data_IF_688501362351
#
_entry.id   IF_688501362351
#
_cell.length_a   1.000
_cell.length_b   1.000
_cell.length_c   1.000
_cell.angle_alpha   90.00
_cell.angle_beta   90.00
_cell.angle_gamma   90.00
#
_symmetry.space_group_name_H-M   'P 1'
#
loop_
_entity.id
_entity.type
_entity.pdbx_description
1 polymer ?
#
# COMPACT_ATOMS: atom_id res chain seq x y z
N UNK A 1 -26.61 -2.96 -1.05
CA UNK A 1 -25.45 -3.87 -2.62
C UNK A 1 -26.62 -3.78 -3.64
N UNK A 2 -25.96 -3.04 -4.96
CA UNK A 2 -26.54 -3.06 -5.90
C UNK A 2 -26.68 -4.18 -6.69
N UNK A 3 -27.76 -4.45 -7.89
CA UNK A 3 -27.51 -5.93 -8.49
C UNK A 3 -27.52 -5.29 -9.67
N UNK A 4 -26.47 -6.13 -10.21
CA UNK A 4 -26.17 -5.49 -11.51
C UNK A 4 -25.12 -5.20 -12.24
N UNK A 5 -24.54 -5.48 -13.55
CA UNK A 5 -23.22 -5.38 -14.28
C UNK A 5 -22.37 -4.47 -13.28
N UNK A 6 -23.32 -2.74 -12.97
CA UNK A 6 -22.41 -1.97 -12.41
C UNK A 6 -22.26 -2.09 -10.88
N UNK A 7 -22.22 -3.30 -10.00
CA UNK A 7 -22.55 -3.59 -8.75
C UNK A 7 -20.95 -3.05 -7.87
N UNK A 8 -21.23 -2.14 -7.40
CA UNK A 8 -19.83 -1.61 -6.82
C UNK A 8 -20.05 -1.55 -5.27
N UNK A 9 -18.81 -1.71 -4.68
CA UNK A 9 -18.44 -1.51 -3.16
C UNK A 9 -18.14 -0.51 -2.55
N UNK A 10 -18.95 -0.25 -1.63
CA UNK A 10 -19.36 1.46 -0.74
C UNK A 10 -18.47 1.05 0.56
N UNK A 11 -17.64 2.18 1.43
CA UNK A 11 -17.27 2.36 2.25
C UNK A 11 -17.76 2.88 3.15
N UNK A 12 -18.40 2.76 4.12
CA UNK A 12 -18.81 3.83 5.56
C UNK A 12 -17.85 4.46 6.29
N UNK A 13 -17.39 5.73 5.54
CA UNK A 13 -16.15 6.25 6.30
C UNK A 13 -16.74 7.48 7.67
N UNK A 14 -15.75 6.93 8.59
CA UNK A 14 -16.45 7.61 9.58
C UNK A 14 -15.35 8.48 10.10
N UNK A 15 -15.86 9.57 10.32
CA UNK A 15 -14.82 10.82 10.94
C UNK A 15 -15.06 11.25 12.05
N UNK A 16 -13.81 11.53 13.29
CA UNK A 16 -14.32 12.05 14.01
C UNK A 16 -12.95 12.89 14.22
N UNK A 17 -13.47 14.26 14.67
CA UNK A 17 -12.84 15.25 14.84
C UNK A 17 -13.50 16.67 15.77
N UNK A 18 -12.26 17.38 16.39
CA UNK A 18 -12.74 18.49 16.65
C UNK A 18 -12.45 19.70 16.24
N UNK A 19 -12.13 19.72 15.33
CA UNK A 19 -11.95 20.95 14.49
C UNK A 19 -12.77 21.23 14.31
N UNK A 20 -12.92 23.11 14.55
CA UNK A 20 -14.33 24.01 13.78
C UNK A 20 -15.10 23.66 12.44
N UNK A 21 -14.30 23.46 11.01
CA UNK A 21 -14.58 23.39 10.39
C UNK A 21 -15.46 22.30 9.71
N UNK A 22 -16.00 20.84 10.75
CA UNK A 22 -16.25 19.88 10.75
C UNK A 22 -17.78 20.14 11.23
N UNK A 23 -18.69 19.38 10.31
CA UNK A 23 -20.28 19.68 11.07
C UNK A 23 -20.28 18.61 12.40
N UNK A 24 -20.05 19.24 13.18
CA UNK A 24 -19.93 18.40 15.09
C UNK A 24 -18.94 17.42 14.61
N UNK A 25 -19.32 16.75 16.33
CA UNK A 25 -17.88 15.75 16.81
C UNK A 25 -17.47 14.72 15.37
N UNK A 26 -18.55 14.47 15.18
CA UNK A 26 -18.53 12.96 14.44
C UNK A 26 -19.48 13.33 13.11
N UNK A 27 -18.92 12.64 11.70
CA UNK A 27 -19.95 12.60 10.79
C UNK A 27 -19.34 11.45 10.26
N UNK A 28 -20.67 10.94 9.41
CA UNK A 28 -20.39 9.88 8.56
C UNK A 28 -20.90 9.89 7.30
N UNK A 29 -20.26 9.64 5.97
CA UNK A 29 -20.35 9.35 4.54
C UNK A 29 -20.09 7.76 4.17
N UNK A 30 -20.84 7.83 2.92
CA UNK A 30 -20.65 6.44 2.26
C UNK A 30 -19.83 6.71 1.03
N UNK A 31 -18.55 5.91 0.56
CA UNK A 31 -17.48 6.49 -0.09
C UNK A 31 -17.31 5.48 -0.96
N UNK A 32 -17.02 5.40 -2.40
CA UNK A 32 -16.92 4.14 -3.29
C UNK A 32 -15.31 4.32 -3.78
N UNK A 33 -14.70 3.29 -4.49
CA UNK A 33 -13.54 3.28 -4.72
C UNK A 33 -13.15 4.47 -5.55
N UNK A 34 -13.87 5.39 -6.41
CA UNK A 34 -13.70 6.38 -7.33
C UNK A 34 -13.65 7.55 -6.46
N UNK A 35 -14.24 7.62 -5.24
CA UNK A 35 -14.02 8.84 -4.66
C UNK A 35 -12.61 9.05 -3.81
N UNK A 36 -11.97 7.86 -3.58
CA UNK A 36 -10.79 7.92 -3.10
C UNK A 36 -9.62 8.34 -4.05
N UNK A 37 -10.09 7.78 -5.49
CA UNK A 37 -9.40 8.17 -6.27
C UNK A 37 -9.06 10.09 -7.06
N UNK A 38 -10.45 9.80 -6.54
CA UNK A 38 -10.54 11.52 -6.73
C UNK A 38 -9.95 12.48 -5.83
N UNK A 39 -9.89 11.95 -4.03
CA UNK A 39 -9.30 12.49 -4.04
C UNK A 39 -7.44 12.54 -3.91
N UNK A 40 -7.11 11.17 -4.26
CA UNK A 40 -5.94 11.24 -4.42
C UNK A 40 -5.24 12.36 -5.35
N UNK A 41 -5.94 11.94 -6.32
CA UNK A 41 -5.87 12.89 -8.22
C UNK A 41 -5.59 14.14 -7.66
N UNK A 42 -6.63 14.50 -6.79
CA UNK A 42 -6.80 16.38 -6.30
C UNK A 42 -5.65 16.54 -5.40
N UNK A 43 -5.32 15.63 -4.68
CA UNK A 43 -3.98 16.60 -3.66
C UNK A 43 -2.88 16.00 -4.22
N UNK A 44 -2.67 15.34 -5.01
CA UNK A 44 -1.17 14.76 -6.38
C UNK A 44 -1.29 16.24 -7.41
N UNK A 45 -2.18 17.03 -7.71
CA UNK A 45 -2.31 18.03 -8.71
C UNK A 45 -1.94 19.26 -7.70
N UNK A 46 -2.16 19.47 -6.91
CA UNK A 46 -2.63 20.87 -5.69
C UNK A 46 -1.33 20.51 -5.00
N UNK A 47 -0.53 19.26 -4.09
CA UNK A 47 0.12 19.10 -3.38
C UNK A 47 1.92 18.87 -3.92
N UNK A 48 2.52 19.54 -4.75
CA UNK A 48 3.63 19.25 -5.54
C UNK A 48 4.66 19.04 -4.24
N UNK A 49 5.69 18.60 -4.52
CA UNK A 49 6.74 18.04 -3.20
C UNK A 49 6.24 17.34 -2.27
N UNK A 50 5.05 16.70 -2.22
CA UNK A 50 4.57 15.69 -1.38
C UNK A 50 4.48 14.16 -1.16
N UNK A 51 4.88 13.39 -0.06
CA UNK A 51 4.42 12.14 -1.09
C UNK A 51 3.04 11.69 -0.60
N UNK A 52 2.00 12.04 -1.60
CA UNK A 52 0.84 11.37 -1.83
C UNK A 52 0.45 10.22 -0.99
N UNK A 53 -0.07 9.68 0.13
CA UNK A 53 -0.40 8.10 0.22
C UNK A 53 -1.06 7.20 -0.82
N UNK A 54 -0.17 6.02 -1.57
CA UNK A 54 -1.13 5.51 -2.09
C UNK A 54 -2.37 5.02 -1.98
N UNK A 55 -3.05 4.68 -3.04
CA UNK A 55 -4.34 3.62 -3.17
C UNK A 55 -3.89 2.36 -2.74
N UNK A 56 -5.18 1.83 -2.47
CA UNK A 56 -4.55 0.05 -2.99
C UNK A 56 -4.73 -0.33 -4.45
N UNK A 57 -5.05 -1.62 -4.68
CA UNK A 57 -4.91 -1.87 -6.45
C UNK A 57 -6.40 -1.37 -6.33
N UNK A 58 -6.39 -1.01 -7.99
CA UNK A 58 -8.04 -1.09 -8.20
C UNK A 58 -8.81 -2.21 -8.94
N UNK A 59 -8.33 -2.94 -9.74
CA UNK A 59 -8.75 -4.21 -10.17
C UNK A 59 -8.33 -5.03 -8.88
N UNK A 60 -9.39 -6.19 -8.57
CA UNK A 60 -9.29 -7.54 -8.85
C UNK A 60 -9.15 -8.63 -9.87
N UNK A 61 -8.90 -9.08 -10.23
CA UNK A 61 -9.57 -10.15 -11.08
C UNK A 61 -10.93 -10.69 -10.38
N UNK A 62 -12.20 -10.63 -11.76
CA UNK A 62 -13.57 -10.51 -11.36
C UNK A 62 -14.26 -11.00 -10.68
N UNK A 63 -13.75 -12.65 -10.07
CA UNK A 63 -14.06 -13.72 -9.54
C UNK A 63 -13.71 -13.06 -8.49
N UNK A 64 -12.49 -12.41 -7.38
CA UNK A 64 -12.02 -12.06 -6.25
C UNK A 64 -12.78 -10.54 -5.73
N UNK A 65 -12.93 -10.09 -7.04
CA UNK A 65 -13.60 -8.58 -6.32
C UNK A 65 -14.26 -8.63 -5.28
N UNK A 66 -15.35 -9.35 -5.44
CA UNK A 66 -16.43 -9.90 -3.93
C UNK A 66 -15.91 -10.48 -2.51
N UNK A 67 -14.55 -11.29 -2.90
CA UNK A 67 -14.48 -12.04 -1.45
C UNK A 67 -14.06 -11.18 -0.45
N UNK A 68 -14.31 -11.89 1.05
CA UNK A 68 -14.37 -11.03 2.50
C UNK A 68 -12.67 -10.34 2.26
N UNK A 69 -11.96 -11.83 1.59
CA UNK A 69 -10.49 -10.96 2.19
C UNK A 69 -9.45 -9.71 1.21
N UNK A 70 -10.39 -9.66 -0.10
CA UNK A 70 -10.15 -8.71 -0.51
C UNK A 70 -10.58 -7.17 -0.15
N UNK A 71 -11.86 -7.24 0.03
CA UNK A 71 -12.70 -6.11 0.65
C UNK A 71 -12.05 -5.99 1.76
N UNK A 72 -11.79 -6.71 2.82
CA UNK A 72 -11.34 -6.45 3.90
C UNK A 72 -9.80 -5.70 3.85
N UNK A 73 -9.03 -6.32 2.89
CA UNK A 73 -7.42 -5.82 2.02
C UNK A 73 -7.47 -4.56 1.98
N UNK A 74 -8.27 -4.22 0.86
CA UNK A 74 -8.34 -2.80 0.64
C UNK A 74 -9.46 -1.77 1.41
N UNK A 75 -10.51 -2.08 2.03
CA UNK A 75 -11.00 -1.39 3.35
C UNK A 75 -9.64 -1.12 4.20
N UNK A 76 -9.09 -1.83 4.57
CA UNK A 76 -7.63 -1.59 5.82
C UNK A 76 -6.92 -0.27 5.14
N UNK A 77 -6.48 -0.77 3.78
CA UNK A 77 -5.30 0.45 3.04
C UNK A 77 -5.93 1.29 2.25
N UNK A 78 -7.44 1.59 2.60
CA UNK A 78 -7.96 2.65 2.11
C UNK A 78 -8.36 3.41 3.47
N UNK A 79 -8.57 2.72 4.79
CA UNK A 79 -8.27 3.64 6.10
C UNK A 79 -6.94 3.94 6.21
N UNK A 80 -6.09 3.18 6.12
CA UNK A 80 -4.70 4.08 6.49
C UNK A 80 -4.58 5.28 5.47
N UNK A 81 -4.42 5.15 3.91
CA UNK A 81 -4.81 6.18 2.97
C UNK A 81 -5.42 7.51 3.58
N UNK A 82 -6.92 7.48 4.32
CA UNK A 82 -7.79 8.37 4.53
C UNK A 82 -6.81 9.15 6.69
N UNK A 83 -5.90 8.08 7.14
CA UNK A 83 -5.87 8.47 8.52
C UNK A 83 -3.88 9.21 8.08
N UNK A 84 -3.71 8.63 7.25
CA UNK A 84 -2.36 9.41 6.46
C UNK A 84 -2.65 11.20 6.27
N UNK A 85 -3.42 10.85 5.20
CA UNK A 85 -3.86 12.13 5.01
C UNK A 85 -4.15 13.13 6.20
N UNK A 86 -5.04 12.64 7.47
CA UNK A 86 -5.33 13.49 8.64
C UNK A 86 -4.50 13.71 9.42
N UNK A 87 -3.37 13.18 9.47
CA UNK A 87 -2.32 13.24 10.31
C UNK A 87 -1.29 14.16 9.60
N UNK A 88 -1.32 14.46 8.51
CA UNK A 88 -0.55 15.43 7.51
C UNK A 88 -0.79 16.71 7.98
N UNK A 89 0.45 17.28 8.07
CA UNK A 89 0.17 19.20 8.50
C UNK A 89 -0.28 19.99 7.47
N UNK A 90 0.09 19.41 6.29
CA UNK A 90 -0.55 20.25 4.95
C UNK A 90 -2.25 19.95 4.72
N UNK A 91 -2.12 18.10 4.02
CA UNK A 91 -3.06 17.63 3.43
C UNK A 91 -4.76 17.69 4.42
N UNK A 92 -3.98 17.22 5.85
CA UNK A 92 -5.57 17.52 6.62
C UNK A 92 -6.39 19.07 6.41
N UNK A 93 -5.71 20.35 5.71
CA UNK A 93 -5.93 21.35 5.50
C UNK A 93 -6.97 21.43 4.48
N UNK A 94 -7.13 20.45 3.57
CA UNK A 94 -7.10 20.06 1.82
C UNK A 94 -8.87 20.53 1.87
N UNK A 95 -9.32 21.51 1.07
CA UNK A 95 -10.57 21.38 0.91
C UNK A 95 -11.13 20.36 0.51
N UNK A 96 -10.52 20.14 -0.66
CA UNK A 96 -10.89 18.31 -0.98
C UNK A 96 -10.92 17.46 -0.46
N UNK A 97 -10.12 17.45 0.99
CA UNK A 97 -10.10 16.58 1.62
C UNK A 97 -11.25 17.07 2.59
N UNK A 98 -11.60 17.42 3.19
CA UNK A 98 -13.33 18.18 3.72
C UNK A 98 -14.31 17.96 3.08
N UNK A 99 -14.03 18.16 1.42
CA UNK A 99 -15.39 17.80 0.82
C UNK A 99 -15.53 16.05 1.23
N UNK A 100 -14.34 15.66 0.65
CA UNK A 100 -14.19 14.04 0.47
C UNK A 100 -15.05 13.43 2.48
N UNK A 101 -14.61 14.40 3.22
CA UNK A 101 -15.42 13.84 4.89
C UNK A 101 -16.24 13.93 4.55
N UNK A 102 -17.10 15.37 4.04
CA UNK A 102 -18.46 15.60 4.88
C UNK A 102 -19.34 15.96 3.59
N UNK A 103 -19.03 15.62 2.52
CA UNK A 103 -20.06 15.97 1.26
C UNK A 103 -21.26 14.71 1.15
N UNK A 104 -22.12 15.15 0.93
CA UNK A 104 -23.34 13.86 0.55
C UNK A 104 -22.57 13.52 -0.82
N UNK A 105 -23.92 12.10 -0.97
CA UNK A 105 -23.36 11.55 -2.48
C UNK A 105 -23.69 12.63 -3.32
N UNK A 106 -24.50 13.71 -3.85
CA UNK A 106 -24.76 14.36 -5.07
C UNK A 106 -23.75 15.12 -5.12
N UNK A 107 -23.30 16.18 -3.95
CA UNK A 107 -22.05 17.02 -4.23
C UNK A 107 -20.86 16.21 -4.22
N UNK A 108 -20.54 14.93 -3.67
CA UNK A 108 -19.36 14.16 -4.28
C UNK A 108 -19.30 13.82 -5.83
N UNK A 109 -20.70 13.59 -6.06
CA UNK A 109 -21.08 13.84 -7.63
C UNK A 109 -20.94 14.66 -8.73
N UNK A 110 -21.14 15.68 -8.65
CA UNK A 110 -21.02 17.08 -8.60
C UNK A 110 -19.29 17.04 -8.73
N UNK A 111 -18.96 16.91 -8.03
CA UNK A 111 -16.79 16.66 -7.46
C UNK A 111 -16.42 15.94 -8.63
N UNK A 112 -16.87 14.81 -8.76
CA UNK A 112 -16.39 13.59 -9.46
C UNK A 112 -16.69 14.27 -10.83
N UNK A 113 -17.57 14.71 -11.01
CA UNK A 113 -18.26 15.16 -13.19
C UNK A 113 -17.28 16.18 -13.25
N UNK A 114 -17.19 17.23 -12.15
CA UNK A 114 -16.36 18.45 -12.87
C UNK A 114 -14.88 18.31 -13.61
N UNK A 115 -14.13 16.86 -12.56
CA UNK A 115 -13.20 16.37 -13.44
C UNK A 115 -12.98 16.09 -14.80
N UNK A 116 -14.22 15.35 -15.07
CA UNK A 116 -14.26 14.59 -16.05
C UNK A 116 -14.24 15.40 -17.38
N UNK A 117 -14.51 16.78 -17.01
CA UNK A 117 -14.63 18.21 -18.43
C UNK A 117 -13.65 18.36 -18.69
N UNK A 118 -12.39 18.59 -17.61
CA UNK A 118 -11.27 19.24 -17.96
C UNK A 118 -9.84 18.16 -17.84
N UNK A 119 -9.49 17.06 -17.55
CA UNK A 119 -8.02 16.68 -17.96
C UNK A 119 -8.33 15.11 -18.32
N UNK A 120 -7.16 14.62 -18.55
CA UNK A 120 -7.05 13.02 -19.44
C UNK A 120 -7.20 12.28 -18.34
N UNK A 121 -7.02 10.76 -18.65
CA UNK A 121 -6.67 9.74 -17.57
C UNK A 121 -5.44 9.63 -16.84
N UNK A 122 -5.38 9.11 -16.02
CA UNK A 122 -3.93 8.89 -15.10
C UNK A 122 -2.91 7.46 -16.22
N UNK A 123 -3.35 7.13 -17.55
CA UNK A 123 -2.46 6.30 -18.39
C UNK A 123 -0.90 7.00 -18.78
N UNK A 124 -1.14 8.45 -18.51
CA UNK A 124 -0.14 9.01 -19.14
C UNK A 124 1.12 8.88 -18.36
N UNK A 125 1.18 8.56 -16.98
CA UNK A 125 2.35 7.94 -16.07
C UNK A 125 2.95 6.88 -16.37
N UNK A 126 2.38 5.60 -16.95
CA UNK A 126 2.99 4.98 -17.68
C UNK A 126 3.69 4.70 -18.99
N UNK A 127 3.01 6.14 -19.55
CA UNK A 127 3.39 6.11 -20.69
C UNK A 127 4.66 7.00 -20.57
N UNK A 128 4.62 8.01 -20.25
CA UNK A 128 5.99 9.00 -19.64
C UNK A 128 7.42 7.60 -19.03
N UNK A 129 7.24 6.78 -18.57
CA UNK A 129 8.38 5.59 -18.90
C UNK A 129 8.88 4.87 -19.88
N UNK A 130 7.67 5.06 -20.82
CA UNK A 130 8.02 4.02 -22.14
C UNK A 130 8.46 4.80 -23.52
N UNK A 131 8.30 6.52 -23.29
CA UNK A 131 8.82 7.47 -24.11
C UNK A 131 10.39 7.58 -24.38
N UNK A 132 11.13 6.88 -23.46
CA UNK A 132 12.47 6.61 -23.54
C UNK A 132 13.00 6.18 -24.65
N UNK A 133 12.15 6.05 -25.65
CA UNK A 133 12.79 5.06 -26.86
C UNK A 133 12.63 6.17 -28.25
N UNK A 134 11.45 7.08 -28.24
CA UNK A 134 11.10 8.28 -29.48
C UNK A 134 12.17 9.00 -29.58
N UNK A 135 12.59 9.35 -28.47
CA UNK A 135 13.31 10.82 -28.61
C UNK A 135 14.80 10.69 -29.10
N UNK A 136 15.03 9.33 -29.05
CA UNK A 136 16.74 9.42 -29.15
C UNK A 136 17.11 9.22 -31.41
N UNK A 137 15.58 8.65 -31.66
CA UNK A 137 15.74 8.90 -33.03
C UNK A 137 15.30 10.04 -33.96
N UNK A 138 15.52 11.01 -33.03
CA UNK A 138 15.41 12.63 -33.68
C UNK A 138 15.84 13.50 -33.51
N UNK A 139 17.19 13.05 -32.79
CA UNK A 139 18.34 13.89 -32.79
C UNK A 139 18.43 15.32 -31.79
N UNK A 140 17.13 14.99 -31.05
CA UNK A 140 16.66 15.77 -29.94
C UNK A 140 18.28 15.83 -28.72
N UNK A 141 19.01 16.45 -28.11
CA UNK A 141 19.62 16.62 -26.89
C UNK A 141 18.51 16.38 -26.19
N UNK A 142 19.57 14.94 -25.13
CA UNK A 142 19.35 14.54 -24.04
C UNK A 142 18.45 15.60 -23.02
N UNK A 143 16.98 15.39 -22.65
CA UNK A 143 16.60 17.00 -21.29
C UNK A 143 17.25 16.67 -20.73
N UNK A 144 17.83 17.76 -20.30
CA UNK A 144 18.78 18.16 -18.82
C UNK A 144 18.21 17.87 -17.57
N UNK A 145 19.10 16.98 -16.89
CA UNK A 145 18.89 16.03 -15.85
C UNK A 145 19.78 16.75 -14.33
N UNK A 146 19.25 16.71 -13.60
CA UNK A 146 19.53 17.04 -12.00
C UNK A 146 20.64 16.41 -11.76
N UNK A 147 21.86 16.22 -11.61
CA UNK A 147 23.13 15.92 -11.41
C UNK A 147 23.82 16.31 -10.19
N UNK A 148 22.98 16.68 -9.12
CA UNK A 148 23.27 17.11 -7.67
C UNK A 148 24.03 15.84 -7.05
N UNK A 149 24.96 15.43 -6.30
CA UNK A 149 25.59 14.80 -5.53
C UNK A 149 24.87 14.31 -4.53
N UNK A 150 23.64 14.88 -3.68
CA UNK A 150 22.49 14.39 -3.06
C UNK A 150 21.27 14.17 -3.46
N UNK A 151 21.06 14.59 -5.04
CA UNK A 151 20.04 14.00 -5.87
C UNK A 151 20.35 11.91 -6.07
N UNK A 152 21.52 12.36 -6.39
CA UNK A 152 22.11 10.84 -6.98
C UNK A 152 21.68 10.31 -6.01
N UNK A 153 22.17 10.60 -4.88
CA UNK A 153 22.44 9.39 -3.33
C UNK A 153 20.86 9.43 -3.04
N UNK A 154 19.80 10.63 -3.31
CA UNK A 154 18.52 10.19 -3.15
C UNK A 154 17.92 9.30 -4.04
N UNK A 155 17.98 8.83 -5.41
CA UNK A 155 17.84 8.28 -6.27
C UNK A 155 18.18 6.85 -6.01
N UNK A 156 19.77 6.63 -5.80
CA UNK A 156 20.07 5.59 -5.51
C UNK A 156 19.23 4.87 -3.91
N UNK A 157 19.18 5.69 -3.28
CA UNK A 157 18.52 5.31 -1.90
C UNK A 157 17.14 4.82 -2.14
N UNK A 158 16.05 5.32 -3.20
CA UNK A 158 14.84 5.25 -3.34
C UNK A 158 14.47 3.68 -4.16
N UNK A 159 15.30 3.49 -5.39
CA UNK A 159 16.06 2.61 -6.06
C UNK A 159 16.31 0.94 -5.04
N UNK A 160 16.90 1.43 -3.95
CA UNK A 160 17.80 0.21 -3.43
C UNK A 160 16.45 -0.17 -2.28
N UNK A 161 15.44 1.00 -1.83
CA UNK A 161 14.89 0.78 -1.24
C UNK A 161 13.19 -0.32 -1.83
N UNK A 162 12.98 0.23 -2.78
CA UNK A 162 12.02 -0.35 -3.61
C UNK A 162 12.69 -2.38 -3.61
N UNK A 163 13.68 -2.21 -3.95
CA UNK A 163 13.92 -3.37 -4.15
C UNK A 163 14.14 -4.13 -3.03
N UNK A 164 14.55 -3.69 -1.87
CA UNK A 164 14.16 -4.84 -0.78
C UNK A 164 12.89 -4.80 -0.42
N UNK A 165 12.33 -3.81 -0.37
CA UNK A 165 10.37 -3.87 0.46
C UNK A 165 10.16 -4.97 -0.68
N UNK A 166 9.85 -4.97 -2.09
CA UNK A 166 9.42 -5.77 -3.22
C UNK A 166 9.79 -7.28 -2.54
N UNK A 167 11.22 -7.27 -2.45
CA UNK A 167 11.71 -8.84 -2.69
C UNK A 167 11.14 -9.17 -1.02
N UNK A 168 11.43 -8.70 -0.09
CA UNK A 168 10.50 -8.53 1.14
C UNK A 168 8.98 -9.14 1.85
N UNK A 169 8.16 -8.46 0.49
CA UNK A 169 6.82 -8.48 0.33
C UNK A 169 6.22 -9.88 -0.50
N UNK A 170 7.29 -10.17 -1.24
CA UNK A 170 7.65 -10.68 -2.21
C UNK A 170 7.27 -12.80 -1.66
N UNK A 171 8.40 -12.61 -0.26
CA UNK A 171 8.95 -13.28 0.41
C UNK A 171 7.70 -13.99 1.45
N UNK A 172 7.19 -12.59 2.24
CA UNK A 172 6.12 -12.80 3.03
C UNK A 172 4.87 -13.16 2.49
N UNK A 173 4.75 -12.91 1.20
CA UNK A 173 3.29 -13.53 0.50
C UNK A 173 3.50 -15.04 -0.01
N UNK A 174 5.02 -15.33 -0.06
CA UNK A 174 5.47 -16.67 -0.18
C UNK A 174 5.03 -17.15 0.74
N UNK A 175 5.35 -16.73 2.11
CA UNK A 175 5.26 -17.87 3.44
C UNK A 175 3.98 -17.69 4.07
N UNK A 176 2.92 -16.89 3.37
CA UNK A 176 1.72 -16.77 3.80
C UNK A 176 1.20 -18.01 2.98
N UNK A 177 1.03 -18.23 1.85
CA UNK A 177 0.78 -19.08 0.68
C UNK A 177 0.99 -20.31 1.02
N UNK A 178 2.35 -20.32 1.83
CA UNK A 178 3.11 -22.46 2.14
C UNK A 178 2.28 -22.04 3.56
N UNK A 179 1.96 -21.48 4.98
CA UNK A 179 1.54 -21.39 5.75
C UNK A 179 -0.02 -22.11 5.61
N UNK A 180 -0.80 -21.50 4.31
CA UNK A 180 -1.94 -22.16 4.38
C UNK A 180 -2.16 -23.16 3.59
N UNK A 181 -1.36 -23.61 2.47
CA UNK A 181 -1.12 -24.87 1.82
C UNK A 181 -0.88 -26.37 3.13
N UNK A 182 0.57 -25.69 4.23
CA UNK A 182 0.19 -26.55 4.84
C UNK A 182 -0.62 -26.77 6.13
N UNK A 183 -1.12 -25.84 6.27
CA UNK A 183 -2.61 -25.96 7.37
C UNK A 183 -3.65 -26.83 6.77
N UNK A 184 -3.58 -26.75 5.34
CA UNK A 184 -4.79 -27.48 4.47
C UNK A 184 -4.45 -29.09 4.51
N UNK A 185 -3.24 -29.31 4.30
CA UNK A 185 -2.54 -31.13 4.45
C UNK A 185 -2.33 -31.10 5.71
N UNK A 186 -2.34 -30.53 6.79
CA UNK A 186 -2.36 -31.41 7.98
C UNK A 186 -4.49 -31.26 8.28
N UNK A 187 -5.15 -30.58 7.83
CA UNK A 187 -6.45 -31.15 7.96
C UNK A 187 -6.69 -31.96 7.32
N UNK A 188 -6.19 -32.33 6.28
CA UNK A 188 -6.57 -33.54 4.83
C UNK A 188 -5.73 -35.10 5.51
N UNK A 189 -4.51 -35.08 6.34
CA UNK A 189 -3.71 -35.56 6.93
C UNK A 189 -4.63 -36.48 8.30
N UNK A 190 -5.04 -35.22 8.70
CA UNK A 190 -5.62 -35.16 9.87
C UNK A 190 -7.24 -36.63 9.99
N UNK A 191 -7.87 -35.70 8.78
CA UNK A 191 -9.10 -37.06 8.78
C UNK A 191 -8.30 -37.94 8.27
N UNK A 192 -7.42 -38.32 7.58
CA UNK A 192 -6.64 -39.97 6.70
C UNK A 192 -6.41 -40.86 7.95
N UNK A 193 -5.56 -40.34 8.98
CA UNK A 193 -5.12 -40.92 9.55
C UNK A 193 -6.10 -41.39 11.02
N UNK A 194 -7.31 -40.63 11.07
CA UNK A 194 -8.80 -41.03 11.68
C UNK A 194 -9.41 -42.23 11.41
N UNK A 195 -9.67 -41.74 10.14
CA UNK A 195 -10.27 -42.90 9.20
C UNK A 195 -9.15 -44.64 9.51
N UNK A 196 -7.97 -44.26 9.11
CA UNK A 196 -7.23 -45.52 9.09
C UNK A 196 -7.61 -45.66 10.34
N UNK A 197 -7.19 -45.02 12.10
CA UNK A 197 -7.35 -45.84 12.92
C UNK A 197 -9.11 -46.57 13.44
N UNK A 198 -9.90 -45.77 12.56
CA UNK A 198 -11.30 -46.40 12.54
C UNK A 198 -11.05 -48.09 11.99
N UNK A 199 -10.57 -48.35 10.84
CA UNK A 199 -9.90 -50.00 10.63
C UNK A 199 -9.17 -50.53 11.15
N UNK A 200 -8.59 -50.03 11.58
CA UNK A 200 -7.69 -50.91 12.50
C UNK A 200 -8.35 -51.30 14.18
N UNK A 201 -8.88 -50.59 14.47
CA UNK A 201 -9.55 -51.00 15.75
C UNK A 201 -8.78 -50.89 16.97
N UNK A 202 -9.25 -51.43 18.55
CA UNK A 202 -8.28 -51.37 19.66
C UNK A 202 -7.75 -50.14 19.98
N UNK A 203 -6.62 -50.27 20.36
CA UNK A 203 -5.44 -49.12 20.91
C UNK A 203 -4.81 -48.28 19.46
N UNK A 204 -4.97 -48.56 18.51
CA UNK A 204 -4.48 -47.70 17.12
C UNK A 204 -5.86 -46.70 16.99
N UNK A 205 -6.69 -47.14 17.35
CA UNK A 205 -8.04 -46.17 16.68
C UNK A 205 -8.06 -45.35 18.07
N UNK A 206 -7.65 -45.59 18.70
CA UNK A 206 -7.74 -44.40 19.60
C UNK A 206 -6.61 -43.17 19.54
N UNK A 207 -4.71 -43.71 19.35
CA UNK A 207 -3.68 -43.26 19.25
C UNK A 207 -4.07 -42.51 18.02
N UNK A 208 -4.41 -43.08 16.77
CA UNK A 208 -4.74 -42.39 15.65
C UNK A 208 -6.08 -41.26 15.40
N UNK A 209 -6.74 -41.33 16.61
CA UNK A 209 -7.59 -40.67 16.23
C UNK A 209 -7.56 -39.29 17.54
N UNK A 210 -6.23 -38.94 18.32
CA UNK A 210 -5.28 -38.41 19.30
C UNK A 210 -4.53 -37.30 17.85
N UNK A 211 -3.62 -38.54 17.41
CA UNK A 211 -2.59 -37.65 16.32
C UNK A 211 -3.87 -37.01 15.35
N UNK A 212 -4.84 -37.26 14.94
CA UNK A 212 -5.49 -36.45 13.80
C UNK A 212 -6.13 -35.83 14.16
N UNK A 213 -6.70 -35.62 15.77
CA UNK A 213 -7.26 -34.64 16.27
C UNK A 213 -5.59 -33.20 16.76
N UNK A 214 -4.95 -33.82 16.68
CA UNK A 214 -4.02 -32.72 17.16
C UNK A 214 -3.27 -31.98 15.67
N UNK A 215 -3.25 -32.77 14.52
CA UNK A 215 -3.06 -32.12 13.05
C UNK A 215 -4.09 -31.62 12.48
N UNK A 216 -5.68 -31.60 12.59
CA UNK A 216 -6.51 -31.05 12.72
C UNK A 216 -6.20 -29.42 13.34
N UNK A 217 -5.67 -29.88 14.90
CA UNK A 217 -5.85 -28.49 15.67
C UNK A 217 -4.67 -27.72 15.03
N UNK A 218 -3.49 -28.13 14.63
CA UNK A 218 -2.61 -27.47 14.38
C UNK A 218 -2.71 -26.92 12.43
N UNK A 219 -3.65 -27.70 12.24
CA UNK A 219 -3.71 -26.73 10.79
C UNK A 219 -5.19 -25.87 10.90
N UNK A 220 -5.43 -25.60 12.32
CA UNK A 220 -6.54 -24.23 12.60
C UNK A 220 -5.41 -23.74 12.30
N UNK A 221 -4.49 -23.77 13.72
CA UNK A 221 -3.43 -22.37 13.90
C UNK A 221 -2.58 -22.17 12.87
N UNK A 222 -2.13 -23.00 12.13
CA UNK A 222 -1.68 -22.18 10.80
C UNK A 222 -2.42 -21.45 9.70
N UNK A 223 -3.37 -21.85 9.55
CA UNK A 223 -4.47 -21.01 8.53
C UNK A 223 -4.97 -19.69 9.17
N UNK A 224 -5.15 -19.75 10.85
CA UNK A 224 -5.19 -18.29 11.80
C UNK A 224 -3.56 -17.81 11.67
N UNK A 225 -2.81 -18.12 11.34
CA UNK A 225 -1.48 -17.34 11.56
C UNK A 225 -0.67 -16.84 10.19
N UNK A 226 -1.53 -17.76 8.91
CA UNK A 226 -1.24 -17.30 8.06
C UNK A 226 -2.43 -15.53 7.51
N UNK A 227 -3.36 -15.46 7.99
CA UNK A 227 -4.40 -14.68 8.22
C UNK A 227 -3.42 -13.45 8.97
N UNK A 228 -2.41 -13.82 9.94
CA UNK A 228 -1.92 -12.62 10.56
C UNK A 228 -1.09 -12.47 10.11
N UNK A 229 0.01 -13.09 9.03
CA UNK A 229 0.91 -12.74 8.33
C UNK A 229 0.71 -12.11 7.11
N UNK A 230 -0.37 -12.13 6.81
CA UNK A 230 -0.90 -11.29 5.48
C UNK A 230 -1.79 -10.26 6.13
N UNK A 231 -2.02 -10.05 7.20
CA UNK A 231 -2.72 -8.72 7.34
C UNK A 231 -1.58 -7.36 8.45
N UNK A 232 -0.47 -8.20 8.79
CA UNK A 232 -0.21 -7.71 9.91
C UNK A 232 1.34 -7.76 9.60
N UNK A 233 1.88 -8.04 8.36
CA UNK A 233 3.24 -8.51 8.14
C UNK A 233 3.68 -8.32 6.56
N UNK A 234 2.84 -8.91 5.37
CA UNK A 234 2.80 -9.23 4.23
C UNK A 234 1.97 -7.22 3.56
N UNK A 235 0.80 -7.50 3.81
CA UNK A 235 0.26 -5.95 3.59
C UNK A 235 1.48 -4.75 4.37
N UNK A 236 1.71 -4.73 5.36
CA UNK A 236 2.19 -3.42 5.62
C UNK A 236 3.48 -3.21 5.23
N UNK A 237 4.77 -4.22 4.28
CA UNK A 237 5.02 -4.10 3.68
C UNK A 237 5.15 -3.46 1.89
N UNK A 238 3.74 -4.45 1.40
CA UNK A 238 3.47 -4.15 0.07
C UNK A 238 2.55 -2.42 0.31
N UNK A 239 2.33 -2.02 1.40
CA UNK A 239 2.01 -1.08 1.58
C UNK A 239 2.99 -0.12 1.17
N UNK A 240 4.36 0.38 1.63
CA UNK A 240 5.59 0.65 1.93
C UNK A 240 6.54 0.52 0.14
N UNK A 241 5.88 -0.19 -0.42
CA UNK A 241 6.34 -0.89 -1.99
C UNK A 241 5.65 0.28 -2.21
N UNK A 242 4.12 0.56 -2.26
CA UNK A 242 3.20 1.58 -2.82
C UNK A 242 3.60 3.18 -2.04
N UNK A 243 4.00 2.97 -0.99
CA UNK A 243 4.64 4.25 -0.74
C UNK A 243 5.96 5.25 -1.37
N UNK A 244 6.78 3.83 -1.80
CA UNK A 244 8.45 4.01 -2.56
C UNK A 244 7.36 4.64 -4.00
N UNK A 245 6.36 4.15 -4.54
CA UNK A 245 5.84 4.53 -6.02
C UNK A 245 5.02 6.10 -5.82
N UNK A 246 4.75 6.78 -4.44
CA UNK A 246 4.51 7.93 -4.25
C UNK A 246 5.74 8.89 -4.20
N UNK A 247 6.84 8.60 -3.81
CA UNK A 247 8.36 9.34 -3.78
C UNK A 247 8.53 9.35 -5.09
N UNK A 248 8.51 8.23 -6.05
CA UNK A 248 9.10 8.52 -7.22
C UNK A 248 8.03 9.32 -8.04
N UNK A 249 6.80 9.20 -7.87
CA UNK A 249 6.00 10.31 -8.30
C UNK A 249 6.44 11.91 -8.43
N UNK A 250 6.64 11.61 -6.54
CA UNK A 250 7.65 13.11 -6.55
C UNK A 250 8.51 13.38 -6.73
N UNK A 251 9.54 12.56 -7.08
CA UNK A 251 10.69 12.99 -7.89
C UNK A 251 10.65 13.28 -9.55
N UNK A 252 8.98 12.91 -10.24
CA UNK A 252 9.22 13.12 -11.52
C UNK A 252 8.26 14.55 -11.19
N UNK A 253 7.59 15.16 -10.51
CA UNK A 253 7.41 16.19 -10.41
C UNK A 253 8.78 17.26 -9.95
N UNK A 254 9.47 16.65 -9.28
CA UNK A 254 11.03 17.68 -8.93
C UNK A 254 11.70 18.04 -10.51
N UNK A 255 11.65 16.28 -11.30
CA UNK A 255 12.57 16.62 -12.38
C UNK A 255 12.13 17.90 -13.32
N UNK A 256 10.64 17.49 -13.36
CA UNK A 256 10.02 18.22 -14.30
C UNK A 256 9.97 20.10 -14.12
N UNK A 257 9.73 20.16 -12.29
CA UNK A 257 10.49 21.66 -11.83
C UNK A 257 11.96 21.99 -12.65
N UNK A 258 12.79 20.90 -12.32
CA UNK A 258 14.00 21.01 -12.67
C UNK A 258 14.45 21.75 -13.73
N UNK A 259 13.54 20.99 -15.02
CA UNK A 259 13.82 21.44 -16.23
C UNK A 259 13.36 22.93 -16.83
N UNK A 260 12.29 22.92 -16.08
CA UNK A 260 11.47 24.00 -16.33
C UNK A 260 12.40 25.52 -15.70
N UNK A 261 13.13 25.39 -14.57
CA UNK A 261 14.05 26.55 -13.76
C UNK A 261 15.20 26.16 -14.35
N UNK A 262 15.72 25.22 -15.47
CA UNK A 262 17.38 25.24 -15.85
C UNK A 262 16.88 26.23 -17.43
N UNK A 263 15.69 25.54 -18.08
CA UNK A 263 15.48 26.17 -19.13
C UNK A 263 15.36 27.67 -19.63
N UNK A 264 14.52 27.92 -18.18
CA UNK A 264 14.27 29.87 -18.00
C UNK A 264 15.32 30.18 -17.59
N UNK A 265 16.35 29.61 -16.77
CA UNK A 265 17.63 30.39 -16.49
C UNK A 265 18.41 30.86 -17.40
N UNK A 266 19.00 29.86 -18.43
CA UNK A 266 19.31 29.85 -19.47
C UNK A 266 18.94 30.78 -20.44
N UNK A 267 17.69 30.69 -20.23
CA UNK A 267 16.92 32.13 -21.41
C UNK A 267 17.14 33.75 -20.82
N UNK A 268 17.56 33.42 -19.64
CA UNK A 268 17.42 35.26 -18.88
C UNK A 268 18.44 34.94 -19.27
N UNK A 269 19.98 34.31 -19.26
CA UNK A 269 21.25 34.81 -19.12
C UNK A 269 21.23 35.39 -20.98
N UNK A 270 20.63 34.80 -22.21
CA UNK A 270 20.62 35.34 -23.03
C UNK A 270 19.65 36.84 -23.50
N UNK A 271 18.98 36.79 -22.93
CA UNK A 271 17.77 38.15 -22.89
C UNK A 271 17.72 38.86 -21.54
N UNK A 272 18.92 39.51 -21.03
CA UNK A 272 19.51 40.09 -19.97
C UNK A 272 18.36 41.50 -19.52
N UNK A 273 17.51 42.30 -20.71
CA UNK A 273 16.84 42.92 -19.92
C UNK A 273 14.92 42.41 -20.31
N UNK A 274 14.91 41.87 -20.71
CA UNK A 274 13.04 41.49 -20.70
C UNK A 274 13.34 40.59 -19.37
N UNK A 275 12.38 42.05 -18.53
CA UNK A 275 11.62 41.97 -17.62
C UNK A 275 10.52 40.81 -16.98
N UNK A 276 9.42 40.53 -17.92
CA UNK A 276 8.98 39.20 -17.85
C UNK A 276 9.49 38.17 -17.76
N UNK A 277 10.80 37.65 -18.16
CA UNK A 277 10.93 36.50 -18.35
C UNK A 277 11.98 36.52 -16.85
N UNK A 278 12.57 37.75 -16.79
CA UNK A 278 13.19 37.66 -15.51
C UNK A 278 12.06 37.18 -14.15
N UNK A 279 10.93 37.67 -14.26
CA UNK A 279 9.79 37.04 -13.05
C UNK A 279 9.50 35.56 -13.42
N UNK A 280 9.28 35.08 -14.46
CA UNK A 280 8.73 33.38 -15.08
C UNK A 280 10.00 32.65 -14.56
N UNK A 281 11.36 32.96 -14.45
CA UNK A 281 12.36 32.84 -14.30
C UNK A 281 12.71 32.79 -12.53
N UNK A 282 12.61 33.03 -11.84
CA UNK A 282 12.25 33.64 -10.81
C UNK A 282 11.70 33.17 -10.11
N UNK A 283 9.86 32.58 -10.44
CA UNK A 283 9.23 32.11 -10.00
C UNK A 283 9.04 30.41 -9.87
N UNK A 284 9.93 29.97 -11.31
CA UNK A 284 10.19 28.39 -11.85
C UNK A 284 11.68 28.31 -10.46
N UNK A 285 11.85 29.24 -10.59
CA UNK A 285 13.43 28.70 -9.44
C UNK A 285 13.14 28.53 -7.93
N UNK A 286 12.07 29.67 -7.68
CA UNK A 286 10.93 29.16 -6.16
C UNK A 286 10.17 28.06 -6.30
N UNK A 287 9.44 27.74 -7.41
CA UNK A 287 8.79 26.16 -7.28
C UNK A 287 10.13 25.57 -7.36
N UNK A 288 10.89 25.40 -8.14
CA UNK A 288 11.85 24.02 -7.58
C UNK A 288 12.55 23.94 -6.39
N UNK A 289 12.93 24.87 -6.24
CA UNK A 289 13.30 24.79 -4.55
C UNK A 289 12.28 24.92 -3.30
N UNK A 290 11.42 24.99 -3.15
CA UNK A 290 10.18 24.84 -2.59
C UNK A 290 9.93 23.74 -2.59
N UNK A 291 9.60 22.39 -3.67
CA UNK A 291 9.51 21.23 -3.96
C UNK A 291 11.08 20.59 -3.63
N UNK A 292 11.90 21.11 -3.80
CA UNK A 292 13.16 20.26 -2.86
C UNK A 292 13.00 20.04 -1.83
N UNK A 293 12.79 21.82 -1.23
CA UNK A 293 12.83 21.60 0.35
C UNK A 293 11.55 20.57 0.90
N UNK A 294 9.99 21.27 0.67
CA UNK A 294 9.43 19.93 0.94
C UNK A 294 9.39 18.73 0.84
N UNK A 295 9.87 18.00 -0.24
CA UNK A 295 10.55 17.00 -0.18
C UNK A 295 11.51 16.22 0.94
N UNK A 296 12.40 17.00 1.12
CA UNK A 296 13.11 16.71 2.27
C UNK A 296 13.00 16.58 3.41
N UNK A 297 11.91 17.29 4.02
CA UNK A 297 10.97 17.05 5.18
C UNK A 297 9.92 15.85 5.16
N UNK A 298 9.58 15.95 3.98
CA UNK A 298 8.65 14.75 3.71
C UNK A 298 9.59 12.89 3.72
N UNK A 299 10.75 13.33 2.90
CA UNK A 299 11.63 12.07 3.13
C UNK A 299 12.11 11.86 4.95
N UNK A 300 12.09 12.46 5.53
CA UNK A 300 12.76 12.41 7.31
C UNK A 300 11.39 11.94 7.73
N UNK A 301 10.22 12.24 7.35
CA UNK A 301 8.88 11.82 7.91
C UNK A 301 8.85 10.62 7.68
N UNK A 302 8.74 10.10 5.81
CA UNK A 302 8.95 8.70 5.80
C UNK A 302 9.54 7.73 6.55
N UNK A 303 10.93 8.50 6.38
CA UNK A 303 12.02 7.59 7.01
C UNK A 303 11.58 7.35 8.59
N UNK A 304 11.01 8.09 9.51
CA UNK A 304 10.63 7.90 11.11
C UNK A 304 9.56 7.17 11.02
N UNK A 305 8.08 7.30 10.20
CA UNK A 305 7.17 6.18 9.83
C UNK A 305 7.59 5.23 9.78
N UNK A 306 8.44 4.82 7.97
CA UNK A 306 8.67 3.48 8.39
C UNK A 306 9.55 2.44 9.24
N UNK A 307 10.44 3.63 9.96
CA UNK A 307 10.92 2.67 11.02
C UNK A 307 10.10 1.99 12.17
N UNK A 308 9.05 2.78 12.51
CA UNK A 308 8.03 2.20 13.42
C UNK A 308 7.20 1.39 12.95
N UNK A 309 6.61 1.59 11.93
CA UNK A 309 5.42 0.58 11.09
C UNK A 309 5.97 -0.24 10.77
N UNK A 310 7.55 -0.72 10.15
CA UNK A 310 8.62 -1.78 10.35
C UNK A 310 8.42 -2.50 10.81
N UNK A 311 9.04 -1.53 12.00
CA UNK A 311 9.05 -2.31 13.81
C UNK A 311 8.35 -3.22 14.25
N UNK A 312 7.28 -2.52 14.16
CA UNK A 312 5.97 -3.14 14.68
C UNK A 312 5.61 -4.65 13.83
N UNK A 313 5.66 -4.30 12.29
CA UNK A 313 5.26 -5.63 11.76
C UNK A 313 6.84 -7.07 11.86
N UNK A 314 7.66 -6.55 11.83
CA UNK A 314 9.00 -7.51 11.96
C UNK A 314 8.06 -8.03 13.69
N UNK A 315 8.15 -7.75 14.68
CA UNK A 315 7.76 -7.24 15.87
C UNK A 315 6.73 -8.77 15.98
N UNK A 316 5.41 -8.35 15.32
CA UNK A 316 4.31 -9.23 15.26
C UNK A 316 4.55 -10.67 14.34
N UNK A 317 5.43 -10.31 13.45
CA UNK A 317 6.03 -11.41 12.64
C UNK A 317 6.85 -12.81 13.77
N UNK A 318 7.37 -12.15 14.35
CA UNK A 318 8.66 -13.20 15.19
C UNK A 318 7.69 -13.26 16.04
N UNK A 319 7.05 -12.87 16.74
CA UNK A 319 5.82 -13.37 18.21
C UNK A 319 4.99 -14.33 17.23
N UNK A 320 4.52 -14.52 16.70
CA UNK A 320 3.42 -15.12 15.29
C UNK A 320 4.23 -16.31 15.45
N UNK A 321 5.34 -16.78 14.50
CA UNK A 321 6.48 -17.35 14.36
C UNK A 321 6.75 -18.15 15.49
N UNK A 322 7.25 -17.83 16.37
CA UNK A 322 7.69 -18.15 17.58
C UNK A 322 6.35 -19.14 18.72
N UNK A 323 5.47 -18.34 18.61
CA UNK A 323 3.72 -18.93 19.21
C UNK A 323 4.14 -20.24 17.78
N UNK A 324 3.24 -20.50 16.80
CA UNK A 324 3.43 -21.15 15.95
C UNK A 324 3.89 -22.92 16.12
N UNK A 325 5.51 -22.25 16.17
CA UNK A 325 6.17 -23.43 16.71
C UNK A 325 6.08 -24.12 18.05
N UNK A 326 6.02 -22.67 19.13
CA UNK A 326 5.83 -23.70 20.34
C UNK A 326 4.59 -24.67 20.18
N UNK A 327 3.44 -24.42 19.65
CA UNK A 327 2.19 -24.88 19.46
C UNK A 327 2.38 -25.93 18.78
N UNK A 328 2.79 -26.25 17.71
CA UNK A 328 3.56 -27.43 17.02
C UNK A 328 4.10 -28.21 17.97
N UNK A 329 5.49 -27.86 18.73
CA UNK A 329 5.93 -28.64 19.48
C UNK A 329 4.85 -29.37 20.43
N UNK A 330 4.82 -28.68 20.77
CA UNK A 330 3.65 -29.01 22.31
C UNK A 330 2.80 -30.35 21.62
N UNK A 331 1.83 -29.40 20.68
CA UNK A 331 1.21 -30.46 19.68
C UNK A 331 1.55 -32.13 19.78
N UNK A 332 2.67 -32.54 19.14
CA UNK A 332 3.43 -33.27 18.92
C UNK A 332 4.30 -33.96 20.31
N UNK A 333 4.11 -33.09 21.00
CA UNK A 333 5.46 -33.98 22.14
C UNK A 333 4.02 -34.75 22.89
N UNK A 334 3.30 -34.04 23.17
CA UNK A 334 2.02 -34.84 23.74
C UNK A 334 1.04 -36.26 23.15
N UNK A 335 1.69 -36.63 21.88
CA UNK A 335 1.13 -37.46 20.98
C UNK A 335 2.67 -38.70 21.15
N UNK A 336 3.63 -38.05 20.71
CA UNK A 336 5.21 -39.08 20.54
C UNK A 336 4.54 -40.23 21.84
N UNK A 337 4.92 -40.42 22.85
CA UNK A 337 4.80 -41.28 23.86
C UNK A 337 3.83 -42.47 23.89
N UNK A 338 2.54 -41.90 23.10
CA UNK A 338 1.68 -43.06 23.12
C UNK A 338 1.80 -43.77 21.28
N UNK A 339 2.41 -43.08 20.94
CA UNK A 339 2.53 -43.86 19.56
C UNK A 339 4.02 -45.07 20.22
N UNK A 340 5.02 -44.26 20.36
CA UNK A 340 5.99 -45.21 21.22
C UNK A 340 5.44 -46.67 21.87
N UNK A 341 4.37 -46.44 22.94
CA UNK A 341 3.89 -47.58 23.56
C UNK A 341 3.25 -48.63 22.72
N UNK A 342 2.85 -48.06 21.54
CA UNK A 342 2.35 -49.07 20.35
C UNK A 342 2.75 -49.34 19.38
N UNK A 343 4.03 -49.83 19.57
CA UNK A 343 5.11 -49.82 18.57
C UNK A 343 6.17 -51.40 19.69
N UNK A 344 6.14 -50.71 21.02
CA UNK A 344 6.37 -51.92 21.90
C UNK A 344 5.65 -53.25 22.06
#
# INVERSE_FOLDING_TARGET
>A
MGTGVQAYISYRVITKTNLPEFEGPEKIVIRRYSDFEWLHDRLSEKYKGIFIPSLPEKNAVEKFRFSKEFIELRRRALDLFVNRIAVHPELKQSEDFRIFLQADEEKMDRARSYETGIFKKPSDFLQMFKTKVSDVVLGKEKPVEESSPEYEKLKNYIFELENHLAEAQKQAFRLVKRHRELGQSLADFGKAIKLLGACEGDSLEKVFSEVGSKSEMLSVKLQKEADNLLFNFEEPLKDYVRAVQSIKATLVDRANAFRQHYDLYREKEYKEHNLYLKADSDEATKRFEHIVAVMNEELARFQEQKTADIGLAFHEFAKGQAKLAKDIADAWRGVLPKLEACSS
#
